data_IF_352245905100
#
_entry.id   IF_352245905100
#
_cell.length_a   1.000
_cell.length_b   1.000
_cell.length_c   1.000
_cell.angle_alpha   90.00
_cell.angle_beta   90.00
_cell.angle_gamma   90.00
#
_symmetry.space_group_name_H-M   'P 1'
#
loop_
_entity.id
_entity.type
_entity.pdbx_description
1 polymer ?
2 polymer ?
3 polymer ?
#
loop_
_entity_poly.entity_id
_entity_poly.type
_entity_poly.pdbx_seq_one_letter_code
_entity_poly.pdbx_strand_id
2 'polydeoxyribonucleotide' '(DA)(DT)(DG)(DT)(DG)(DG)(DT)(DC)(DC)(DC)(DC)(DC)' ?
3 'polydeoxyribonucleotide' '(DT)(DG)(DG)(DG)(DG)(DG)(DA)(DC)(DC)(DA)(DC)(DA)' ?
#
# COMPACT_ATOMS: atom_id res chain seq x y z
N UNK A 41 4.07 -8.94 -14.78
CA UNK A 41 3.74 -8.44 -13.44
C UNK A 41 3.52 -9.59 -12.47
N UNK A 42 4.58 -10.02 -11.80
CA UNK A 42 4.61 -11.37 -11.26
C UNK A 42 5.59 -11.43 -10.10
N UNK A 43 5.55 -12.55 -9.40
CA UNK A 43 6.26 -12.77 -8.15
C UNK A 43 7.55 -13.54 -8.43
N UNK A 44 8.59 -13.25 -7.66
CA UNK A 44 9.98 -13.69 -7.89
C UNK A 44 10.43 -14.52 -6.69
N UNK A 45 10.78 -15.79 -6.93
CA UNK A 45 11.30 -16.61 -5.83
C UNK A 45 12.47 -15.91 -5.15
N UNK A 46 12.61 -16.16 -3.84
CA UNK A 46 13.64 -15.52 -3.04
C UNK A 46 15.02 -16.07 -3.40
N UNK A 47 16.04 -15.22 -3.21
CA UNK A 47 17.42 -15.55 -3.60
C UNK A 47 18.01 -16.74 -2.83
N UNK A 49 18.62 -16.39 0.40
CA UNK A 49 19.62 -16.04 1.40
C UNK A 49 19.17 -16.50 2.80
N UNK A 50 19.10 -15.59 3.76
CA UNK A 50 18.47 -15.89 5.05
C UNK A 50 17.02 -15.44 5.10
N UNK A 51 16.59 -14.56 4.20
CA UNK A 51 15.19 -14.26 4.03
C UNK A 51 14.60 -15.03 2.85
N UNK A 52 13.38 -15.52 3.02
CA UNK A 52 12.68 -16.22 1.95
C UNK A 52 11.42 -15.48 1.50
N UNK A 53 11.39 -14.16 1.58
CA UNK A 53 10.23 -13.43 1.11
C UNK A 53 10.36 -13.17 -0.39
N UNK A 54 9.24 -13.23 -1.07
CA UNK A 54 9.19 -13.08 -2.52
C UNK A 54 9.15 -11.61 -2.89
N UNK A 55 10.00 -11.20 -3.83
CA UNK A 55 9.88 -9.87 -4.40
C UNK A 55 8.94 -9.91 -5.59
N UNK A 56 8.67 -8.75 -6.17
CA UNK A 56 7.78 -8.72 -7.33
C UNK A 56 8.53 -8.08 -8.48
N UNK A 57 8.27 -8.56 -9.69
CA UNK A 57 8.79 -7.91 -10.88
C UNK A 57 7.79 -6.85 -11.34
N UNK A 58 8.25 -5.61 -11.42
CA UNK A 58 7.39 -4.47 -11.71
C UNK A 58 7.93 -3.75 -12.93
N UNK A 59 7.16 -2.73 -13.36
CA UNK A 59 7.49 -1.92 -14.53
C UNK A 59 8.96 -1.48 -14.54
N UNK A 60 9.54 -1.29 -13.36
CA UNK A 60 10.92 -0.85 -13.22
C UNK A 60 11.81 -1.98 -12.73
N UNK A 61 11.26 -3.18 -12.58
CA UNK A 61 12.07 -4.31 -12.22
C UNK A 61 11.66 -4.93 -10.89
N UNK A 62 12.59 -5.67 -10.29
CA UNK A 62 12.27 -6.35 -9.05
C UNK A 62 12.22 -5.36 -7.91
N UNK A 63 11.29 -5.59 -6.98
CA UNK A 63 11.10 -4.67 -5.88
C UNK A 63 10.55 -5.43 -4.68
N UNK A 64 10.92 -4.99 -3.49
CA UNK A 64 10.47 -5.64 -2.27
C UNK A 64 8.99 -5.34 -2.05
N UNK A 65 8.35 -6.17 -1.24
CA UNK A 65 6.92 -6.03 -1.02
C UNK A 65 6.56 -5.12 0.15
N UNK A 66 7.55 -4.45 0.77
CA UNK A 66 7.27 -3.56 1.89
C UNK A 66 7.30 -2.10 1.44
N UNK A 67 6.49 -1.28 2.05
CA UNK A 67 6.52 0.15 1.83
C UNK A 67 6.52 0.86 3.18
N UNK A 68 7.20 1.99 3.23
CA UNK A 68 7.13 2.89 4.38
C UNK A 68 6.18 4.04 4.04
N UNK A 70 4.75 7.92 5.24
CA UNK A 70 4.95 9.08 6.09
C UNK A 70 3.96 9.07 7.25
N UNK A 71 4.35 9.72 8.35
CA UNK A 71 3.39 9.93 9.44
C UNK A 71 2.13 10.59 8.92
N UNK A 72 2.29 11.57 8.02
CA UNK A 72 1.15 12.29 7.46
C UNK A 72 0.16 11.36 6.77
N UNK A 73 0.65 10.27 6.19
CA UNK A 73 -0.14 9.42 5.31
C UNK A 73 -0.67 8.18 6.03
N UNK A 74 0.14 7.62 6.92
CA UNK A 74 -0.28 6.47 7.71
C UNK A 74 -1.54 6.80 8.53
N UNK A 75 -1.59 7.99 9.12
CA UNK A 75 -2.74 8.42 9.90
C UNK A 75 -4.04 8.22 9.11
N UNK A 76 -4.03 8.54 7.82
CA UNK A 76 -5.25 8.39 7.04
C UNK A 76 -5.44 6.97 6.53
N UNK A 77 -4.34 6.30 6.17
CA UNK A 77 -4.46 4.94 5.71
C UNK A 77 -5.05 4.04 6.78
N UNK A 78 -4.51 4.11 7.99
CA UNK A 78 -5.02 3.28 9.07
C UNK A 78 -6.44 3.69 9.45
N UNK A 79 -6.77 4.97 9.34
CA UNK A 79 -8.18 5.33 9.47
C UNK A 79 -9.03 4.56 8.46
N UNK A 80 -8.57 4.44 7.22
CA UNK A 80 -9.34 3.69 6.23
C UNK A 80 -9.43 2.22 6.61
N UNK A 81 -8.31 1.65 7.06
CA UNK A 81 -8.30 0.23 7.42
C UNK A 81 -9.23 -0.06 8.61
N UNK A 82 -9.16 0.76 9.66
CA UNK A 82 -10.01 0.49 10.82
C UNK A 82 -11.49 0.70 10.50
N UNK A 83 -11.80 1.68 9.66
CA UNK A 83 -13.18 1.84 9.20
C UNK A 83 -13.68 0.57 8.54
N UNK A 84 -12.81 -0.15 7.83
CA UNK A 84 -13.21 -1.40 7.19
C UNK A 84 -13.15 -2.61 8.13
N UNK A 85 -12.36 -2.52 9.21
CA UNK A 85 -12.23 -3.59 10.17
C UNK A 85 -11.15 -4.61 9.87
N UNK A 86 -10.42 -4.45 8.77
CA UNK A 86 -9.45 -5.46 8.33
C UNK A 86 -8.24 -5.53 9.26
N UNK A 87 -7.75 -6.74 9.50
CA UNK A 87 -6.61 -6.91 10.41
C UNK A 87 -5.27 -6.79 9.71
N UNK A 88 -5.18 -7.27 8.46
CA UNK A 88 -3.96 -7.17 7.68
C UNK A 88 -4.00 -5.90 6.83
N UNK A 89 -3.03 -4.99 6.99
CA UNK A 89 -2.95 -3.82 6.10
C UNK A 89 -3.11 -4.13 4.63
N UNK A 90 -2.43 -5.16 4.12
CA UNK A 90 -2.46 -5.41 2.68
C UNK A 90 -3.88 -5.51 2.16
N UNK A 91 -4.83 -5.98 2.98
CA UNK A 91 -6.18 -6.10 2.46
C UNK A 91 -6.83 -4.73 2.30
N UNK A 92 -6.43 -3.75 3.11
CA UNK A 92 -6.97 -2.40 2.97
C UNK A 92 -6.56 -1.77 1.66
N UNK A 93 -5.28 -1.89 1.28
CA UNK A 93 -4.86 -1.31 0.01
C UNK A 93 -5.50 -2.06 -1.16
N UNK A 94 -5.72 -3.37 -1.02
CA UNK A 94 -6.57 -4.07 -1.97
C UNK A 94 -7.90 -3.35 -2.12
N UNK A 95 -8.52 -3.03 -0.98
CA UNK A 95 -9.81 -2.34 -1.01
C UNK A 95 -9.70 -1.00 -1.70
N UNK A 96 -8.65 -0.23 -1.38
CA UNK A 96 -8.50 1.09 -1.99
C UNK A 96 -8.29 0.97 -3.50
N UNK A 97 -7.45 0.02 -3.93
CA UNK A 97 -7.15 -0.09 -5.34
C UNK A 97 -8.41 -0.38 -6.15
N UNK A 98 -9.27 -1.27 -5.63
CA UNK A 98 -10.48 -1.57 -6.38
C UNK A 98 -11.40 -0.35 -6.42
N UNK A 99 -11.53 0.39 -5.31
CA UNK A 99 -12.40 1.56 -5.35
C UNK A 99 -11.86 2.65 -6.27
N UNK A 100 -10.54 2.72 -6.42
CA UNK A 100 -9.96 3.68 -7.33
C UNK A 100 -9.86 3.17 -8.76
N UNK A 101 -10.54 2.07 -9.08
CA UNK A 101 -10.39 1.45 -10.39
C UNK A 101 -10.73 2.44 -11.50
N UNK A 102 -11.90 3.10 -11.40
CA UNK A 102 -12.31 4.01 -12.46
C UNK A 102 -11.33 5.15 -12.64
N UNK A 103 -10.67 5.58 -11.57
CA UNK A 103 -9.72 6.68 -11.67
C UNK A 103 -8.36 6.21 -12.17
N UNK A 104 -7.98 4.99 -11.82
CA UNK A 104 -7.00 4.24 -12.60
C UNK A 104 -7.69 4.04 -13.95
N UNK A 105 -6.97 3.56 -14.95
CA UNK A 105 -7.50 3.59 -16.32
C UNK A 105 -7.80 5.04 -16.70
N UNK A 106 -6.74 5.84 -16.70
CA UNK A 106 -6.76 7.24 -17.10
C UNK A 106 -5.35 7.79 -16.91
N UNK B 52 15.62 5.00 15.24
CA UNK B 52 14.42 4.22 14.91
C UNK B 52 13.28 5.13 14.42
N UNK B 53 12.34 4.57 13.65
CA UNK B 53 11.24 5.34 13.06
C UNK B 53 10.07 5.41 14.02
N UNK B 54 9.53 6.61 14.20
CA UNK B 54 8.42 6.80 15.13
C UNK B 54 7.23 5.94 14.71
N UNK B 55 6.41 5.58 15.69
CA UNK B 55 5.20 4.86 15.40
C UNK B 55 4.10 5.88 15.12
N UNK B 56 2.85 5.44 15.04
CA UNK B 56 1.76 6.36 14.75
C UNK B 56 0.54 5.87 15.50
N UNK B 57 -0.14 6.81 16.18
CA UNK B 57 -1.27 6.42 17.03
C UNK B 57 -2.55 6.45 16.22
N UNK B 58 -3.33 5.38 16.34
CA UNK B 58 -4.47 5.13 15.48
C UNK B 58 -5.62 4.65 16.34
N UNK B 59 -6.79 4.51 15.71
CA UNK B 59 -7.97 3.98 16.38
C UNK B 59 -7.71 2.73 17.22
N UNK B 60 -6.61 2.00 16.96
CA UNK B 60 -6.34 0.78 17.71
C UNK B 60 -4.96 0.79 18.35
N UNK B 61 -4.40 1.96 18.62
CA UNK B 61 -3.14 2.01 19.31
C UNK B 61 -1.99 2.31 18.38
N UNK B 62 -0.77 2.23 18.90
CA UNK B 62 0.41 2.47 18.06
C UNK B 62 0.55 1.40 16.98
N UNK B 63 0.87 1.85 15.78
CA UNK B 63 1.17 0.94 14.68
C UNK B 63 2.42 1.40 13.96
N UNK B 64 3.13 0.42 13.39
CA UNK B 64 4.28 0.71 12.57
C UNK B 64 3.83 1.35 11.27
N UNK B 65 4.69 2.17 10.69
CA UNK B 65 4.38 2.76 9.40
C UNK B 65 5.01 2.03 8.22
N UNK B 66 5.58 0.86 8.43
CA UNK B 66 6.04 0.06 7.32
C UNK B 66 5.14 -1.16 7.21
N UNK B 67 4.59 -1.36 6.02
CA UNK B 67 3.62 -2.41 5.75
C UNK B 67 4.18 -3.32 4.67
N UNK B 68 4.04 -4.62 4.86
CA UNK B 68 4.41 -5.58 3.84
C UNK B 68 3.15 -6.00 3.13
N UNK B 70 0.98 -8.34 0.32
CA UNK B 70 0.94 -9.60 -0.40
C UNK B 70 1.37 -9.38 -1.83
N UNK B 71 2.19 -10.30 -2.35
CA UNK B 71 2.75 -10.20 -3.69
C UNK B 71 1.70 -9.73 -4.70
N UNK B 72 0.50 -10.31 -4.63
CA UNK B 72 -0.59 -9.89 -5.50
C UNK B 72 -0.89 -8.41 -5.32
N UNK B 73 -1.16 -7.99 -4.07
CA UNK B 73 -1.42 -6.58 -3.81
C UNK B 73 -0.21 -5.71 -4.19
N UNK B 74 0.99 -6.15 -3.80
CA UNK B 74 2.19 -5.38 -4.12
C UNK B 74 2.32 -5.12 -5.62
N UNK B 75 1.87 -6.05 -6.45
CA UNK B 75 2.05 -5.87 -7.88
C UNK B 75 1.12 -4.79 -8.38
N UNK B 76 -0.11 -4.78 -7.88
CA UNK B 76 -1.06 -3.79 -8.35
C UNK B 76 -0.69 -2.41 -7.86
N UNK B 77 -0.26 -2.31 -6.61
CA UNK B 77 0.04 -1.00 -6.04
C UNK B 77 1.21 -0.34 -6.77
N UNK B 78 2.35 -1.06 -6.87
CA UNK B 78 3.49 -0.54 -7.61
C UNK B 78 3.15 -0.21 -9.05
N UNK B 79 2.08 -0.81 -9.57
CA UNK B 79 1.57 -0.42 -10.88
C UNK B 79 1.02 0.99 -10.83
N UNK B 80 0.12 1.26 -9.86
CA UNK B 80 -0.40 2.60 -9.66
C UNK B 80 0.74 3.59 -9.45
N UNK B 81 1.71 3.24 -8.61
CA UNK B 81 2.78 4.19 -8.30
C UNK B 81 3.55 4.57 -9.56
N UNK B 82 4.03 3.58 -10.29
CA UNK B 82 4.85 3.83 -11.46
C UNK B 82 4.07 4.54 -12.55
N UNK B 83 2.78 4.22 -12.69
CA UNK B 83 1.94 4.95 -13.63
C UNK B 83 1.80 6.41 -13.21
N UNK B 84 1.59 6.66 -11.91
CA UNK B 84 1.52 8.04 -11.41
C UNK B 84 2.87 8.72 -11.50
N UNK B 85 3.95 7.94 -11.49
CA UNK B 85 5.28 8.51 -11.55
C UNK B 85 5.82 9.04 -10.24
N UNK B 86 5.28 8.62 -9.12
CA UNK B 86 5.62 9.22 -7.84
C UNK B 86 6.88 8.57 -7.28
N UNK B 87 7.71 9.38 -6.64
CA UNK B 87 8.96 8.86 -6.10
C UNK B 87 8.75 8.18 -4.77
N UNK B 88 7.74 8.58 -4.02
CA UNK B 88 7.51 7.98 -2.73
C UNK B 88 6.23 7.17 -2.74
N UNK B 89 6.28 5.91 -2.31
CA UNK B 89 5.04 5.13 -2.20
C UNK B 89 3.94 5.85 -1.44
N UNK B 90 4.27 6.62 -0.40
CA UNK B 90 3.22 7.36 0.30
C UNK B 90 2.37 8.16 -0.66
N UNK B 91 3.00 8.88 -1.60
CA UNK B 91 2.25 9.73 -2.52
C UNK B 91 1.19 8.92 -3.26
N UNK B 92 1.52 7.69 -3.63
CA UNK B 92 0.52 6.85 -4.30
C UNK B 92 -0.58 6.48 -3.34
N UNK B 93 -0.23 6.21 -2.08
CA UNK B 93 -1.25 5.91 -1.08
C UNK B 93 -2.14 7.12 -0.86
N UNK B 94 -1.55 8.32 -0.79
CA UNK B 94 -2.33 9.55 -0.79
C UNK B 94 -3.31 9.53 -1.95
N UNK B 95 -2.80 9.41 -3.17
CA UNK B 95 -3.65 9.47 -4.34
C UNK B 95 -4.78 8.46 -4.26
N UNK B 96 -4.48 7.24 -3.80
CA UNK B 96 -5.52 6.22 -3.70
C UNK B 96 -6.65 6.68 -2.77
N UNK B 97 -6.30 7.11 -1.56
CA UNK B 97 -7.27 7.62 -0.59
C UNK B 97 -8.08 8.79 -1.17
N UNK B 98 -7.45 9.67 -1.94
CA UNK B 98 -8.17 10.80 -2.50
C UNK B 98 -9.26 10.36 -3.45
N UNK B 99 -9.08 9.23 -4.14
CA UNK B 99 -10.09 8.74 -5.08
C UNK B 99 -11.12 7.86 -4.41
N UNK B 100 -11.54 8.14 -3.18
CA UNK B 100 -12.57 7.36 -2.50
C UNK B 100 -13.66 8.28 -1.92
N UNK B 101 -14.73 8.47 -2.72
CA UNK B 101 -16.01 8.93 -2.20
C UNK B 101 -16.56 7.99 -1.15
N UNK B 102 -15.98 6.82 -1.01
CA UNK B 102 -16.56 5.72 -0.27
C UNK B 102 -15.86 5.40 1.03
N UNK B 103 -14.75 6.07 1.35
CA UNK B 103 -14.36 6.09 2.75
C UNK B 103 -15.53 6.61 3.58
N UNK B 104 -16.16 7.68 3.11
CA UNK B 104 -17.42 8.17 3.64
C UNK B 104 -18.53 7.28 3.09
N UNK B 105 -18.78 6.16 3.75
CA UNK B 105 -19.52 5.01 3.20
C UNK B 105 -20.73 5.38 2.32
#
# INVERSE_FOLDING_TARGET
XGSSHHHHHHSSGLVPRGSHXGLKGYSVGEGGGEIVEVQGGHIIRATGRKDRHSKVFTSKGPRDRRVRXSAHTAIQFYDVQDRLGYDRPSKAVDWLIKKAKTAIDKL
XGSSHHHHHHSSGLVPRGSHXGLKGYSVGEGGGEIVEVQGGHIIRATGRKDRHSKVFTSKGPRDRRVRXSAHTAIQFYDVQDRLGYDRPSKAVDWLIKKAKTAIDKL
#
